data_IF_894350999268
#
_entry.id   IF_894350999268
#
_cell.length_a   1.000
_cell.length_b   1.000
_cell.length_c   1.000
_cell.angle_alpha   90.00
_cell.angle_beta   90.00
_cell.angle_gamma   90.00
#
_symmetry.space_group_name_H-M   'P 1'
#
loop_
_entity.id
_entity.type
_entity.pdbx_description
1 polymer ?
#
# COMPACT_ATOMS: atom_id res chain seq x y z
N UNK A 1 17.16 -9.52 2.83
CA UNK A 1 16.85 -10.37 4.18
C UNK A 1 16.77 -9.95 5.50
N UNK A 2 17.83 -8.98 5.66
CA UNK A 2 17.89 -8.20 6.86
C UNK A 2 16.44 -7.41 7.41
N UNK A 3 15.69 -6.81 6.79
CA UNK A 3 14.14 -6.05 6.96
C UNK A 3 13.59 -7.41 7.04
N UNK A 4 13.36 -8.53 6.32
CA UNK A 4 12.08 -9.10 6.94
C UNK A 4 12.85 -10.20 8.27
N UNK A 5 14.16 -10.32 8.65
CA UNK A 5 14.06 -11.21 9.95
C UNK A 5 13.55 -10.31 10.66
N UNK A 6 13.94 -9.10 10.82
CA UNK A 6 13.98 -7.78 11.77
C UNK A 6 12.19 -8.08 12.13
N UNK A 7 11.54 -8.13 11.27
CA UNK A 7 9.92 -8.14 10.24
C UNK A 7 9.49 -9.53 10.93
N UNK A 8 10.15 -10.35 11.23
CA UNK A 8 9.89 -12.10 11.78
C UNK A 8 8.65 -12.53 10.14
N UNK A 9 9.52 -12.29 9.00
CA UNK A 9 9.26 -13.12 7.71
C UNK A 9 9.80 -13.88 7.76
N UNK A 10 11.54 -13.75 7.95
CA UNK A 10 12.10 -14.96 8.18
C UNK A 10 12.58 -14.79 9.25
N UNK A 11 13.13 -16.55 9.43
CA UNK A 11 14.28 -16.77 10.29
C UNK A 11 15.89 -17.15 10.28
N UNK A 12 16.64 -16.62 11.09
CA UNK A 12 18.51 -16.99 10.29
C UNK A 12 18.41 -18.42 11.20
N UNK A 13 18.76 -19.50 10.08
CA UNK A 13 19.54 -20.44 10.52
C UNK A 13 20.88 -20.74 10.76
N UNK A 14 21.69 -19.66 10.06
CA UNK A 14 22.94 -19.81 9.85
C UNK A 14 23.67 -18.76 9.49
N UNK A 15 24.70 -18.68 9.04
CA UNK A 15 25.27 -17.74 7.77
C UNK A 15 24.41 -18.47 6.54
N UNK A 16 24.26 -16.87 6.20
CA UNK A 16 23.30 -16.58 5.08
C UNK A 16 22.11 -17.46 4.86
N UNK A 17 22.11 -18.67 5.66
CA UNK A 17 20.45 -19.34 5.51
C UNK A 17 19.69 -18.83 6.50
N UNK A 18 18.53 -19.25 5.86
CA UNK A 18 17.24 -18.51 6.31
C UNK A 18 15.83 -19.59 6.37
N UNK A 19 15.16 -19.67 7.11
CA UNK A 19 13.69 -20.24 6.75
C UNK A 19 12.60 -19.63 6.68
N UNK A 20 11.52 -20.09 6.15
CA UNK A 20 10.70 -19.45 6.09
C UNK A 20 9.50 -19.70 7.31
N UNK A 21 8.60 -18.09 7.95
CA UNK A 21 8.21 -18.19 8.79
C UNK A 21 6.56 -19.10 8.37
N UNK A 22 5.37 -18.63 9.61
CA UNK A 22 3.78 -18.76 8.90
C UNK A 22 3.64 -17.34 8.20
N UNK A 23 4.50 -16.05 8.34
CA UNK A 23 3.93 -14.97 7.58
C UNK A 23 4.21 -14.84 6.09
N UNK A 24 5.64 -15.56 6.31
CA UNK A 24 6.16 -15.64 4.64
C UNK A 24 5.02 -16.85 3.84
N UNK A 25 4.77 -17.54 4.62
CA UNK A 25 4.26 -18.74 4.00
C UNK A 25 2.59 -18.08 3.12
N UNK A 26 2.18 -17.65 4.55
CA UNK A 26 1.15 -16.75 4.20
C UNK A 26 0.98 -15.64 2.66
N UNK A 27 2.40 -15.33 2.78
CA UNK A 27 2.63 -13.89 1.88
C UNK A 27 2.76 -14.63 0.46
N UNK A 28 2.73 -15.59 0.59
CA UNK A 28 3.20 -16.74 -0.98
C UNK A 28 1.35 -17.02 -1.72
N UNK A 29 0.48 -17.07 -0.81
CA UNK A 29 -1.02 -17.24 -0.57
C UNK A 29 -1.09 -16.41 -1.80
N UNK A 30 -2.27 -17.05 -3.37
CA UNK A 30 -2.05 -15.98 -4.15
C UNK A 30 -3.24 -14.79 -3.44
N UNK A 31 -4.24 -15.05 -2.85
CA UNK A 31 -5.52 -13.76 -2.37
C UNK A 31 -4.43 -12.84 -1.48
N UNK A 32 -3.33 -12.99 -0.64
CA UNK A 32 -2.14 -12.47 -0.15
C UNK A 32 -1.18 -11.57 -1.38
N UNK A 33 -1.07 -12.18 -2.42
CA UNK A 33 -0.28 -11.71 -3.67
C UNK A 33 -1.09 -10.53 -4.05
N UNK A 34 -2.42 -10.54 -4.15
CA UNK A 34 -3.85 -10.37 -5.04
C UNK A 34 -3.50 -8.80 -3.84
N UNK A 35 -4.04 -8.95 -2.70
CA UNK A 35 -4.19 -8.09 -2.17
C UNK A 35 -3.31 -7.32 -1.74
N UNK A 36 -2.02 -7.37 -1.86
CA UNK A 36 -0.95 -7.19 -1.82
C UNK A 36 -0.62 -5.58 -3.24
N UNK A 37 -0.66 -6.64 -4.36
CA UNK A 37 -0.73 -5.89 -5.50
C UNK A 37 -1.59 -4.39 -5.56
N UNK A 38 -3.04 -5.06 -5.12
CA UNK A 38 -4.05 -3.60 -5.16
C UNK A 38 -3.89 -2.58 -3.86
N UNK A 39 -2.94 -3.11 -2.73
CA UNK A 39 -2.84 -2.06 -1.74
C UNK A 39 -1.17 -1.36 -2.14
N UNK A 40 -0.67 -1.77 -2.84
CA UNK A 40 0.67 -1.17 -3.50
C UNK A 40 0.49 -0.27 -4.46
N UNK A 41 -0.11 -0.87 -5.41
CA UNK A 41 -0.24 -0.37 -6.72
C UNK A 41 -2.15 0.89 -6.98
N UNK A 42 -2.88 0.12 -6.07
CA UNK A 42 -4.42 1.10 -6.66
C UNK A 42 -4.37 1.91 -5.45
N UNK A 43 -3.88 1.42 -4.24
CA UNK A 43 -4.51 2.08 -3.20
C UNK A 43 -3.50 3.35 -2.56
N UNK A 44 -2.02 2.24 -2.14
CA UNK A 44 -1.22 3.30 -1.70
C UNK A 44 -1.06 4.91 -2.56
N UNK A 45 -0.90 5.44 -3.71
CA UNK A 45 -1.20 6.49 -4.64
C UNK A 45 -2.17 6.94 -3.80
N UNK A 46 -3.29 6.70 -3.58
CA UNK A 46 -4.42 7.60 -2.75
C UNK A 46 -4.02 7.67 -1.20
N UNK A 47 -3.47 7.20 -0.83
CA UNK A 47 -2.96 7.51 0.65
C UNK A 47 -2.05 8.05 0.67
N UNK A 48 -0.98 8.59 -0.29
CA UNK A 48 0.03 9.77 -0.11
C UNK A 48 -0.49 11.16 -0.87
N UNK A 49 -1.07 11.22 -1.61
CA UNK A 49 -1.82 12.59 -2.28
C UNK A 49 -2.55 13.24 -1.35
N UNK A 50 -3.15 12.80 0.04
CA UNK A 50 -3.91 13.83 0.55
C UNK A 50 -3.36 14.85 1.02
N UNK A 51 -2.14 14.94 1.61
CA UNK A 51 -1.22 16.30 2.00
C UNK A 51 -1.37 17.26 0.60
N UNK A 52 -1.02 16.74 -0.35
CA UNK A 52 -1.35 17.88 -1.60
C UNK A 52 -2.36 18.68 -1.80
N UNK A 53 -3.46 17.62 -2.00
CA UNK A 53 -4.84 17.42 -2.20
C UNK A 53 -5.37 18.45 -1.13
N UNK A 54 -5.12 18.50 0.29
CA UNK A 54 -5.55 19.60 1.58
C UNK A 54 -5.00 20.68 1.42
N UNK A 55 -3.80 20.77 0.73
CA UNK A 55 -3.01 21.86 0.64
C UNK A 55 -3.45 22.76 -0.24
N UNK A 56 -3.92 22.29 -1.65
CA UNK A 56 -4.90 23.14 -2.62
C UNK A 56 -5.99 23.54 -2.28
N UNK A 57 -6.86 22.92 -1.31
CA UNK A 57 -8.37 23.08 -1.00
C UNK A 57 -8.49 24.01 0.10
N UNK A 58 -6.92 24.23 0.75
CA UNK A 58 -7.16 25.08 2.15
C UNK A 58 -7.65 24.73 3.33
N UNK A 59 -7.71 22.80 2.59
CA UNK A 59 -7.66 21.92 4.11
C UNK A 59 -9.38 22.22 4.31
N UNK A 60 -10.31 22.46 3.63
CA UNK A 60 -11.42 22.42 3.70
C UNK A 60 -11.92 21.07 3.06
N UNK A 61 -13.20 20.96 3.94
CA UNK A 61 -13.38 19.58 3.55
C UNK A 61 -14.10 19.47 2.35
N UNK A 62 -13.85 18.35 1.66
CA UNK A 62 -14.94 18.16 0.38
C UNK A 62 -16.25 18.11 0.50
N UNK A 63 -16.65 19.37 -0.64
CA UNK A 63 -18.06 19.43 -0.62
C UNK A 63 -18.50 18.87 -2.14
N UNK A 64 -17.56 18.28 -3.17
CA UNK A 64 -17.63 17.39 -4.37
C UNK A 64 -17.09 16.38 -3.91
N UNK A 65 -18.02 14.69 -3.92
CA UNK A 65 -17.68 13.85 -4.18
C UNK A 65 -16.68 13.19 -5.26
N UNK A 66 -16.93 14.10 -6.01
CA UNK A 66 -15.37 13.77 -7.47
C UNK A 66 -14.36 14.50 -7.30
N UNK A 67 -13.76 14.93 -6.38
CA UNK A 67 -13.04 15.91 -5.77
C UNK A 67 -12.22 15.31 -4.67
N UNK A 68 -11.91 13.59 -4.60
CA UNK A 68 -11.18 13.40 -3.43
C UNK A 68 -9.50 12.43 -3.92
N UNK A 69 -8.92 12.36 -3.18
CA UNK A 69 -7.87 11.85 -3.12
C UNK A 69 -7.45 10.79 -4.47
N UNK A 70 -8.65 10.27 -4.51
CA UNK A 70 -8.42 8.82 -5.04
C UNK A 70 -8.70 9.80 -6.90
N UNK A 71 -9.22 10.69 -6.71
CA UNK A 71 -9.54 11.37 -8.64
C UNK A 71 -8.15 12.12 -8.95
N UNK A 72 -7.74 12.35 -7.51
CA UNK A 72 -6.45 13.19 -7.92
C UNK A 72 -4.87 12.71 -7.68
N UNK A 73 -5.15 11.34 -7.34
CA UNK A 73 -4.10 10.34 -7.49
C UNK A 73 -4.09 9.78 -9.13
N UNK A 74 -5.12 9.52 -9.40
CA UNK A 74 -5.46 8.90 -11.11
C UNK A 74 -5.57 9.77 -11.65
N UNK A 75 -5.76 10.77 -11.25
CA UNK A 75 -6.21 12.06 -12.81
C UNK A 75 -7.67 11.60 -13.48
N UNK A 76 -8.41 11.10 -12.72
CA UNK A 76 -9.92 10.78 -13.62
C UNK A 76 -11.10 11.85 -13.07
N UNK A 77 -11.98 12.01 -14.05
CA UNK A 77 -13.44 13.10 -13.39
C UNK A 77 -14.08 12.42 -13.02
N UNK A 78 -14.39 10.85 -12.36
CA UNK A 78 -14.94 10.36 -11.86
C UNK A 78 -16.68 10.36 -12.76
N UNK A 79 -16.78 10.49 -14.02
CA UNK A 79 -17.42 9.86 -14.82
C UNK A 79 -17.05 8.65 -15.51
N UNK A 80 -17.53 7.86 -15.23
CA UNK A 80 -17.66 6.43 -16.53
C UNK A 80 -18.06 7.00 -18.23
#
# INVERSE_FOLDING_TARGET
MRVLLCNGFAKKRGLNHYAPTAWSTQMTERTTIDMADSMFIDSLPVFHKPPELLRKTGYKNPEDPYNTPLQYAYKSSGTC
#
